data_IF_030758818678
#
_entry.id   IF_030758818678
#
_cell.length_a   1.000
_cell.length_b   1.000
_cell.length_c   1.000
_cell.angle_alpha   90.00
_cell.angle_beta   90.00
_cell.angle_gamma   90.00
#
_symmetry.space_group_name_H-M   'P 1'
#
loop_
_entity.id
_entity.type
_entity.pdbx_description
1 polymer ?
#
# COMPACT_ATOMS: atom_id res chain seq x y z
N UNK A 1 -13.15 -7.22 21.07
CA UNK A 1 -11.72 -6.78 20.43
C UNK A 1 -11.21 -6.79 22.59
N UNK A 2 -10.56 -7.32 23.00
CA UNK A 2 -10.03 -6.96 24.38
C UNK A 2 -8.77 -5.52 23.97
N UNK A 3 -9.72 -4.42 24.06
CA UNK A 3 -8.77 -3.49 24.12
C UNK A 3 -7.09 -3.40 24.96
N UNK A 4 -7.46 -4.24 26.53
CA UNK A 4 -6.50 -4.30 27.08
C UNK A 4 -5.35 -4.46 26.11
N UNK A 5 -5.05 -5.37 24.75
CA UNK A 5 -3.87 -5.78 24.18
C UNK A 5 -2.72 -4.35 23.69
N UNK A 6 -4.14 -3.61 23.11
CA UNK A 6 -3.34 -1.77 22.74
C UNK A 6 -3.05 -1.06 24.12
N UNK A 7 -3.81 -0.97 24.88
CA UNK A 7 -3.56 -0.08 25.88
C UNK A 7 -2.24 -0.79 26.74
N UNK A 8 -1.97 -2.11 26.60
CA UNK A 8 -0.16 -2.02 27.04
C UNK A 8 0.22 -2.25 26.01
N UNK A 9 0.00 -1.56 24.62
CA UNK A 9 1.73 -0.94 23.90
C UNK A 9 2.03 0.20 24.34
N UNK A 10 3.37 0.33 24.82
CA UNK A 10 3.81 1.70 24.72
C UNK A 10 3.97 2.73 24.06
N UNK A 11 3.77 3.69 24.00
CA UNK A 11 3.42 4.91 23.08
C UNK A 11 4.03 5.05 22.10
N UNK A 12 5.50 4.45 22.15
CA UNK A 12 6.37 4.54 21.29
C UNK A 12 5.73 3.17 20.05
N UNK A 13 5.29 2.55 20.21
CA UNK A 13 4.77 1.46 19.75
C UNK A 13 3.40 1.66 18.88
N UNK A 14 2.70 1.79 19.68
CA UNK A 14 1.12 2.57 19.37
C UNK A 14 1.53 3.63 18.30
N UNK A 15 2.67 4.55 18.37
CA UNK A 15 2.91 5.66 16.81
C UNK A 15 3.47 4.83 16.05
N UNK A 16 4.74 4.26 16.25
CA UNK A 16 4.73 3.27 14.97
C UNK A 16 3.86 2.37 14.08
N UNK A 17 2.46 1.82 15.19
CA UNK A 17 1.74 1.14 14.11
C UNK A 17 0.99 1.97 13.41
N UNK A 18 0.56 3.06 14.08
CA UNK A 18 0.06 4.06 13.30
C UNK A 18 0.72 4.67 12.11
N UNK A 19 1.58 5.11 12.27
CA UNK A 19 2.59 6.03 11.66
C UNK A 19 2.51 4.62 10.26
N UNK A 20 2.88 3.60 9.97
CA UNK A 20 3.13 2.13 9.40
C UNK A 20 2.14 2.40 8.73
N UNK A 21 0.83 2.41 9.38
CA UNK A 21 -0.79 2.10 8.18
C UNK A 21 -1.00 3.58 7.68
N UNK A 22 -0.82 4.86 8.47
CA UNK A 22 -0.98 5.85 6.97
C UNK A 22 0.03 6.15 6.31
N UNK A 23 1.39 5.63 6.14
CA UNK A 23 2.46 5.60 5.39
C UNK A 23 1.83 4.65 4.23
N UNK A 24 1.49 2.89 4.60
CA UNK A 24 0.77 2.10 3.85
C UNK A 24 -0.33 3.03 3.36
N UNK A 25 -1.43 3.31 3.87
CA UNK A 25 -2.39 3.62 3.15
C UNK A 25 -2.31 4.86 1.92
N UNK A 26 -1.42 5.95 3.11
CA UNK A 26 -0.70 6.89 1.63
C UNK A 26 -0.05 6.54 0.27
N UNK A 27 0.43 5.46 0.28
CA UNK A 27 1.46 4.82 -1.07
C UNK A 27 0.40 4.49 -1.36
N UNK A 28 -0.37 3.21 -1.03
CA UNK A 28 -1.50 2.40 -1.69
C UNK A 28 -2.56 3.82 -2.65
N UNK A 29 -2.67 5.03 -2.15
CA UNK A 29 -3.81 5.76 -3.09
C UNK A 29 -2.65 6.29 -3.98
N UNK A 30 -1.45 6.91 -3.68
CA UNK A 30 -0.63 7.07 -4.53
C UNK A 30 -0.31 6.14 -5.90
N UNK A 31 -0.43 5.40 -5.30
CA UNK A 31 -0.16 3.89 -6.41
C UNK A 31 -1.09 3.62 -7.47
N UNK A 32 -2.40 3.38 -7.20
CA UNK A 32 -3.53 3.53 -7.40
C UNK A 32 -3.71 4.87 -8.38
N UNK A 33 -3.18 5.93 -8.05
CA UNK A 33 -4.28 7.31 -8.53
C UNK A 33 -2.85 7.18 -9.95
N UNK A 34 -1.65 6.93 -10.28
CA UNK A 34 -0.37 6.11 -11.04
C UNK A 34 -1.24 5.35 -11.63
N UNK A 35 -1.69 4.19 -11.03
CA UNK A 35 -2.47 3.04 -12.12
C UNK A 35 -3.39 3.62 -13.05
N UNK A 36 -4.65 4.18 -12.69
CA UNK A 36 -5.36 5.00 -13.02
C UNK A 36 -4.94 5.61 -14.06
N UNK A 37 -4.10 6.25 -14.07
CA UNK A 37 -3.55 7.64 -15.55
C UNK A 37 -2.98 6.73 -16.34
N UNK A 38 -2.00 5.49 -16.08
CA UNK A 38 -1.26 4.89 -17.59
C UNK A 38 -1.95 3.96 -18.24
N UNK A 39 -1.85 3.97 -19.73
CA UNK A 39 -2.70 2.91 -20.31
C UNK A 39 -1.42 1.54 -20.33
N UNK A 40 -2.53 0.30 -20.35
CA UNK A 40 -1.79 -0.91 -20.18
C UNK A 40 -0.62 -0.95 -20.58
N UNK A 41 0.37 -0.52 -21.48
CA UNK A 41 1.21 -0.60 -22.62
C UNK A 41 2.43 -0.78 -21.71
N UNK A 42 1.69 0.85 -20.64
CA UNK A 42 2.66 1.27 -19.63
C UNK A 42 3.23 0.90 -18.42
N UNK A 43 2.47 -0.30 -17.95
CA UNK A 43 2.48 -1.45 -16.87
C UNK A 43 2.77 -2.42 -17.68
N UNK A 44 4.02 -3.29 -16.52
CA UNK A 44 4.61 -4.78 -16.54
C UNK A 44 3.44 -5.49 -15.92
N UNK A 45 2.71 -6.32 -17.50
CA UNK A 45 2.16 -7.56 -16.56
C UNK A 45 0.50 -6.66 -16.70
N UNK A 46 -0.21 -7.37 -16.03
CA UNK A 46 -2.14 -7.07 -16.51
C UNK A 46 -2.14 -5.79 -15.57
N UNK A 47 -2.93 -4.87 -15.99
CA UNK A 47 -3.14 -3.77 -15.48
C UNK A 47 -4.03 -3.76 -14.42
N UNK A 48 -4.78 -4.67 -14.66
CA UNK A 48 -6.26 -4.77 -13.84
C UNK A 48 -5.10 -5.70 -12.60
N UNK A 49 -4.63 -6.69 -12.60
CA UNK A 49 -3.90 -7.29 -11.12
C UNK A 49 -3.25 -6.37 -10.48
N UNK A 50 -2.77 -5.44 -10.97
CA UNK A 50 -2.13 -4.12 -10.20
C UNK A 50 -3.48 -3.49 -9.78
N UNK A 51 -4.40 -3.45 -10.18
CA UNK A 51 -5.27 -2.74 -9.49
C UNK A 51 -6.03 -3.42 -8.26
N UNK A 52 -6.25 -4.74 -8.74
CA UNK A 52 -7.24 -5.42 -7.55
C UNK A 52 -6.22 -6.16 -6.34
N UNK A 53 -4.86 -6.13 -6.53
CA UNK A 53 -3.39 -6.62 -5.62
C UNK A 53 -3.58 -5.03 -4.58
N UNK A 54 -3.55 -3.84 -5.16
CA UNK A 54 -3.79 -2.71 -4.91
C UNK A 54 -4.78 -2.25 -4.17
N UNK A 55 -5.67 -2.87 -4.35
CA UNK A 55 -7.19 -2.41 -3.90
C UNK A 55 -7.10 -3.42 -2.44
N UNK A 56 -7.26 -4.79 -2.79
CA UNK A 56 -7.48 -5.77 -1.80
C UNK A 56 -6.21 -6.35 -0.80
N UNK A 57 -5.12 -6.11 -1.32
CA UNK A 57 -3.59 -7.13 -0.20
C UNK A 57 -3.08 -5.65 0.41
N UNK A 58 -3.22 -6.24 1.66
CA UNK A 58 -2.55 -5.66 3.11
C UNK A 58 -1.53 -6.03 2.95
N UNK A 59 -0.03 -5.13 2.90
CA UNK A 59 1.46 -5.53 2.92
C UNK A 59 2.55 -4.66 3.59
N UNK A 60 1.79 -4.23 4.18
CA UNK A 60 2.61 -2.76 4.90
C UNK A 60 3.71 -2.11 3.87
N UNK A 61 3.03 -1.88 2.76
CA UNK A 61 3.96 -1.15 1.59
C UNK A 61 4.52 -1.73 0.79
N UNK A 62 4.76 -2.74 0.94
CA UNK A 62 5.70 -3.59 -0.20
C UNK A 62 4.81 -3.87 -1.37
N UNK A 63 3.46 -4.31 -1.73
CA UNK A 63 3.32 -3.92 -3.27
C UNK A 63 3.09 -2.57 -3.46
N UNK A 64 2.65 -1.79 -3.33
CA UNK A 64 2.51 -0.40 -3.80
C UNK A 64 3.88 0.22 -4.12
N UNK A 65 5.14 -0.19 -2.83
CA UNK A 65 6.34 0.11 -2.96
C UNK A 65 6.64 -0.96 -4.63
N UNK A 66 6.66 -2.03 -4.53
CA UNK A 66 6.91 -2.66 -6.06
C UNK A 66 6.45 -2.22 -7.66
N UNK A 67 4.85 -2.02 -7.01
CA UNK A 67 4.31 -1.51 -8.56
C UNK A 67 5.13 -0.07 -8.37
N UNK A 68 5.78 1.24 -7.84
CA UNK A 68 6.07 1.83 -8.56
C UNK A 68 7.21 2.07 -8.79
N UNK A 69 8.11 0.73 -7.92
CA UNK A 69 9.53 0.90 -8.52
C UNK A 69 9.72 0.02 -9.98
N UNK A 70 8.84 -1.27 -10.10
CA UNK A 70 8.96 -2.16 -10.93
C UNK A 70 7.69 -2.37 -11.57
N UNK A 71 6.64 -1.87 -11.69
CA UNK A 71 5.38 -1.82 -11.88
C UNK A 71 5.03 -1.21 -13.34
N UNK A 72 5.87 -0.22 -13.29
CA UNK A 72 6.04 0.86 -14.68
C UNK A 72 6.46 0.61 -15.47
N UNK A 73 6.64 0.48 -16.65
CA UNK A 73 6.89 0.92 -17.65
C UNK A 73 7.25 2.74 -17.90
N UNK A 74 8.35 3.26 -18.34
CA UNK A 74 8.54 4.42 -18.79
C UNK A 74 8.00 4.74 -20.07
#
# INVERSE_FOLDING_TARGET
MDTTRWAQLSPRARTMLVGVGLADAALRLVALKDLKGRDAADVRGPKRAWGLGLALVSSSGVLPTAYLLWGRRR
#
